data_IF_508452593680
#
_entry.id   IF_508452593680
#
_cell.length_a   1.000
_cell.length_b   1.000
_cell.length_c   1.000
_cell.angle_alpha   90.00
_cell.angle_beta   90.00
_cell.angle_gamma   90.00
#
_symmetry.space_group_name_H-M   'P 1'
#
loop_
_entity.id
_entity.type
_entity.pdbx_description
1 polymer ?
#
# COMPACT_ATOMS: atom_id res chain seq x y z
N UNK A 1 -26.87 9.85 -23.44
CA UNK A 1 -27.16 9.88 -22.42
C UNK A 1 -25.81 8.71 -22.07
N UNK A 2 -24.70 8.64 -21.46
CA UNK A 2 -24.00 7.84 -21.13
C UNK A 2 -24.35 7.26 -20.07
N UNK A 3 -25.38 6.01 -19.55
CA UNK A 3 -25.47 5.56 -18.84
C UNK A 3 -24.37 5.14 -18.04
N UNK A 4 -23.89 6.05 -16.36
CA UNK A 4 -22.76 5.29 -15.43
C UNK A 4 -22.57 3.85 -15.29
N UNK A 5 -22.14 3.16 -15.47
CA UNK A 5 -22.72 2.05 -15.42
C UNK A 5 -22.36 1.68 -13.89
N UNK A 6 -23.70 0.56 -13.73
CA UNK A 6 -23.80 0.22 -12.09
C UNK A 6 -22.59 -0.23 -11.44
N UNK A 7 -21.98 0.42 -10.01
CA UNK A 7 -21.10 -0.21 -9.38
C UNK A 7 -21.37 -1.94 -8.96
N UNK A 8 -21.15 -2.66 -9.70
CA UNK A 8 -20.74 -4.21 -9.73
C UNK A 8 -19.76 -4.04 -8.84
N UNK A 9 -19.86 -5.13 -7.95
CA UNK A 9 -18.57 -5.98 -7.20
C UNK A 9 -17.88 -7.11 -8.53
N UNK A 10 -16.38 -7.49 -8.39
CA UNK A 10 -15.85 -7.78 -8.95
C UNK A 10 -16.30 -9.56 -8.89
N UNK A 11 -17.04 -10.21 -8.04
CA UNK A 11 -17.64 -11.54 -8.28
C UNK A 11 -18.96 -11.41 -9.66
N UNK A 12 -19.79 -10.18 -9.85
CA UNK A 12 -20.65 -9.92 -10.80
C UNK A 12 -19.88 -9.73 -12.18
N UNK A 13 -18.85 -8.80 -12.02
CA UNK A 13 -18.01 -8.50 -13.16
C UNK A 13 -17.72 -9.93 -13.66
N UNK A 14 -17.17 -10.90 -12.95
CA UNK A 14 -16.49 -12.14 -13.42
C UNK A 14 -17.37 -12.91 -14.19
N UNK A 15 -18.97 -13.26 -13.43
CA UNK A 15 -19.74 -13.74 -14.30
C UNK A 15 -20.37 -13.08 -15.49
N UNK A 16 -20.62 -11.65 -16.04
CA UNK A 16 -20.72 -10.94 -17.10
C UNK A 16 -19.36 -11.55 -17.71
N UNK A 17 -18.22 -11.09 -17.28
CA UNK A 17 -17.61 -12.12 -18.28
C UNK A 17 -17.40 -13.30 -18.93
N UNK A 18 -17.22 -14.05 -17.72
CA UNK A 18 -17.59 -15.54 -18.45
C UNK A 18 -18.90 -16.00 -19.05
N UNK A 19 -19.82 -15.01 -19.41
CA UNK A 19 -21.33 -15.49 -19.67
C UNK A 19 -21.38 -15.08 -21.14
N UNK A 20 -20.47 -13.96 -21.35
CA UNK A 20 -20.48 -13.32 -22.28
C UNK A 20 -19.43 -13.37 -23.70
N UNK A 21 -18.20 -13.73 -22.65
CA UNK A 21 -16.60 -14.10 -23.04
C UNK A 21 -16.29 -12.94 -24.08
N UNK A 22 -16.49 -11.28 -24.05
CA UNK A 22 -15.74 -10.15 -24.67
C UNK A 22 -14.46 -10.23 -24.64
N UNK A 23 -13.63 -9.70 -25.38
CA UNK A 23 -12.18 -9.63 -25.69
C UNK A 23 -11.79 -8.50 -24.45
N UNK A 24 -10.31 -8.58 -24.14
CA UNK A 24 -9.77 -7.88 -22.63
C UNK A 24 -10.47 -6.60 -23.53
N UNK A 25 -9.99 -5.89 -24.22
CA UNK A 25 -10.13 -4.36 -24.51
C UNK A 25 -11.93 -3.92 -24.31
N UNK A 26 -12.73 -4.44 -24.77
CA UNK A 26 -13.76 -4.14 -24.55
C UNK A 26 -14.18 -4.64 -23.22
N UNK A 27 -13.59 -5.22 -22.18
CA UNK A 27 -13.60 -5.94 -20.59
C UNK A 27 -13.38 -4.16 -19.87
N UNK A 28 -12.02 -4.28 -20.68
CA UNK A 28 -11.31 -2.51 -19.85
C UNK A 28 -12.41 -1.36 -19.85
N UNK A 29 -12.97 -1.13 -21.38
CA UNK A 29 -13.60 -0.46 -21.78
C UNK A 29 -14.93 -0.22 -20.80
N UNK A 30 -15.42 -1.35 -20.69
CA UNK A 30 -16.57 -1.67 -19.92
C UNK A 30 -16.88 -1.04 -18.43
N UNK A 31 -15.89 -1.98 -17.88
CA UNK A 31 -15.49 -1.30 -16.94
C UNK A 31 -14.84 -0.25 -16.02
N UNK A 32 -14.10 0.56 -17.12
CA UNK A 32 -13.12 1.66 -16.83
C UNK A 32 -11.67 1.25 -16.24
N UNK A 33 -11.14 0.31 -16.54
CA UNK A 33 -10.34 -0.41 -15.88
C UNK A 33 -8.84 -0.31 -16.78
N UNK A 34 -7.90 -0.09 -16.11
CA UNK A 34 -6.48 -0.26 -17.06
C UNK A 34 -6.27 -1.90 -17.27
N UNK A 35 -5.24 -2.04 -18.36
CA UNK A 35 -5.17 -3.44 -18.54
C UNK A 35 -4.29 -4.50 -17.33
N UNK A 36 -3.55 -3.53 -16.92
CA UNK A 36 -2.86 -4.37 -15.17
C UNK A 36 -3.61 -4.71 -14.25
N UNK A 37 -4.81 -3.52 -13.79
CA UNK A 37 -5.78 -4.11 -13.04
C UNK A 37 -7.08 -4.85 -13.57
N UNK A 38 -7.01 -4.98 -14.73
CA UNK A 38 -7.30 -6.58 -15.29
C UNK A 38 -6.55 -7.96 -14.99
N UNK A 39 -5.50 -7.85 -15.64
CA UNK A 39 -4.31 -8.61 -15.35
C UNK A 39 -4.37 -8.93 -13.34
N UNK A 40 -4.28 -8.57 -12.94
CA UNK A 40 -4.25 -8.67 -11.55
C UNK A 40 -5.78 -9.10 -10.73
N UNK A 41 -6.84 -8.74 -11.63
CA UNK A 41 -8.16 -9.52 -11.22
C UNK A 41 -8.62 -10.63 -11.46
N UNK A 42 -7.75 -10.63 -12.47
CA UNK A 42 -7.96 -11.89 -12.84
C UNK A 42 -6.79 -13.40 -12.57
N UNK A 43 -5.77 -13.15 -11.68
CA UNK A 43 -4.44 -13.33 -11.24
C UNK A 43 -5.18 -13.89 -9.91
N UNK A 44 -5.77 -13.35 -9.01
CA UNK A 44 -7.36 -13.07 -8.21
C UNK A 44 -7.55 -14.42 -8.15
N UNK A 45 -8.72 -13.99 -9.49
CA UNK A 45 -9.47 -15.49 -9.59
C UNK A 45 -8.66 -16.83 -9.62
N UNK A 46 -7.75 -16.65 -10.61
CA UNK A 46 -7.05 -18.03 -11.00
C UNK A 46 -7.09 -18.55 -9.38
N UNK A 47 -6.39 -17.74 -8.42
CA UNK A 47 -6.10 -17.94 -6.89
C UNK A 47 -7.16 -18.48 -6.32
N UNK A 48 -8.45 -18.71 -6.70
CA UNK A 48 -9.86 -18.63 -5.92
C UNK A 48 -10.37 -17.62 -4.76
N UNK A 49 -9.82 -16.08 -5.33
CA UNK A 49 -9.68 -14.86 -4.28
C UNK A 49 -11.53 -14.40 -4.59
N UNK A 50 -11.63 -14.40 -5.88
CA UNK A 50 -12.92 -14.50 -6.35
C UNK A 50 -13.32 -15.17 -7.60
N UNK A 51 -14.70 -15.70 -6.75
CA UNK A 51 -15.87 -16.77 -7.61
C UNK A 51 -17.08 -16.10 -8.14
N UNK A 52 -16.89 -16.52 -9.52
CA UNK A 52 -18.22 -15.82 -10.09
C UNK A 52 -19.81 -15.83 -9.36
N UNK A 53 -20.14 -14.79 -9.59
CA UNK A 53 -21.73 -15.17 -8.64
C UNK A 53 -22.82 -15.52 -10.02
N UNK A 54 -23.54 -16.82 -9.34
CA UNK A 54 -23.97 -17.59 -10.34
C UNK A 54 -25.64 -17.23 -10.10
N UNK A 55 -25.85 -16.24 -9.28
CA UNK A 55 -27.42 -15.37 -9.25
C UNK A 55 -27.32 -14.26 -9.53
N UNK A 56 -26.19 -13.75 -10.34
CA UNK A 56 -26.31 -12.35 -10.89
C UNK A 56 -27.57 -12.86 -12.59
N UNK A 57 -28.64 -11.81 -12.59
CA UNK A 57 -29.28 -11.86 -13.60
C UNK A 57 -28.55 -11.26 -14.75
N UNK A 58 -27.85 -12.30 -15.89
CA UNK A 58 -26.68 -11.62 -16.97
C UNK A 58 -27.53 -10.87 -17.82
N UNK A 59 -29.33 -11.36 -18.10
CA UNK A 59 -29.62 -10.89 -19.19
C UNK A 59 -30.08 -9.26 -19.15
N UNK A 60 -29.78 -8.84 -17.64
CA UNK A 60 -29.80 -6.79 -17.59
C UNK A 60 -29.10 -6.59 -18.47
N UNK A 61 -27.60 -7.02 -18.40
CA UNK A 61 -26.28 -6.30 -18.92
C UNK A 61 -25.38 -6.83 -20.53
N UNK A 62 -26.45 -7.19 -21.65
CA UNK A 62 -26.68 -7.40 -22.58
C UNK A 62 -25.45 -6.42 -23.39
N UNK A 63 -25.91 -4.81 -23.11
CA UNK A 63 -25.30 -4.10 -23.98
C UNK A 63 -24.22 -2.96 -22.68
N UNK A 64 -23.93 -4.09 -22.19
CA UNK A 64 -22.81 -3.00 -21.15
C UNK A 64 -20.92 -3.36 -21.78
N UNK A 65 -21.31 -4.79 -22.76
CA UNK A 65 -19.89 -4.52 -23.70
C UNK A 65 -20.23 -4.03 -24.99
N UNK A 66 -20.77 -2.90 -25.46
CA UNK A 66 -21.45 -2.87 -26.84
C UNK A 66 -20.45 -1.43 -26.57
N UNK A 67 -19.59 -1.36 -26.53
CA UNK A 67 -19.02 0.55 -26.10
C UNK A 67 -18.59 0.38 -27.86
N UNK A 68 -19.42 1.59 -28.38
CA UNK A 68 -18.56 2.45 -29.61
C UNK A 68 -17.40 3.01 -28.97
N UNK A 69 -16.79 2.93 -30.09
CA UNK A 69 -15.14 3.56 -29.87
C UNK A 69 -14.69 5.14 -29.67
N UNK A 70 -15.77 5.39 -29.48
CA UNK A 70 -16.22 6.83 -29.19
C UNK A 70 -15.46 7.74 -28.43
N UNK A 71 -15.33 7.03 -27.23
CA UNK A 71 -14.94 7.72 -25.79
C UNK A 71 -13.08 7.74 -25.63
N UNK A 72 -12.73 9.14 -26.12
CA UNK A 72 -11.38 9.25 -25.44
C UNK A 72 -10.94 9.11 -24.29
N UNK A 73 -9.64 9.02 -24.35
CA UNK A 73 -9.12 8.45 -23.07
C UNK A 73 -9.08 9.43 -21.94
N UNK A 74 -9.65 9.71 -21.21
CA UNK A 74 -9.89 10.32 -19.76
C UNK A 74 -8.41 9.69 -18.83
N UNK A 75 -7.68 10.52 -19.21
CA UNK A 75 -6.41 10.61 -18.58
C UNK A 75 -7.08 11.06 -16.94
N UNK A 76 -7.30 9.95 -15.74
CA UNK A 76 -8.06 10.38 -14.52
C UNK A 76 -6.52 10.15 -13.70
N UNK A 77 -5.70 10.60 -13.25
CA UNK A 77 -5.02 10.36 -12.29
C UNK A 77 -5.65 10.06 -11.16
N UNK A 78 -5.67 8.73 -10.52
CA UNK A 78 -6.16 8.42 -9.13
C UNK A 78 -5.34 8.65 -8.66
N UNK A 79 -5.88 9.36 -7.14
CA UNK A 79 -5.76 9.51 -6.40
C UNK A 79 -6.70 8.52 -5.36
N UNK A 80 -5.55 7.80 -4.81
CA UNK A 80 -6.05 6.65 -4.06
C UNK A 80 -6.79 7.71 -2.70
N UNK A 81 -8.06 6.85 -2.57
CA UNK A 81 -9.06 7.10 -1.59
C UNK A 81 -8.94 6.12 -0.98
N UNK A 82 -8.53 5.94 0.08
CA UNK A 82 -8.67 5.54 1.55
C UNK A 82 -10.18 4.86 1.61
N UNK A 83 -10.67 3.71 1.32
CA UNK A 83 -12.34 3.14 1.95
C UNK A 83 -12.22 3.05 3.02
N UNK A 84 -13.04 4.19 3.96
CA UNK A 84 -13.83 4.42 5.24
C UNK A 84 -15.21 3.21 5.19
N UNK A 85 -14.82 1.96 5.56
CA UNK A 85 -15.45 1.52 5.87
C UNK A 85 -16.50 1.82 7.27
N UNK A 86 -17.86 2.53 7.08
CA UNK A 86 -18.31 2.87 8.33
C UNK A 86 -19.20 1.78 8.94
N UNK A 87 -19.41 0.66 9.75
CA UNK A 87 -19.67 -0.39 10.42
C UNK A 87 -20.12 -0.72 11.98
N UNK A 88 -20.76 0.06 12.48
CA UNK A 88 -20.98 0.08 14.07
C UNK A 88 -22.44 -0.33 14.83
N UNK A 89 -22.50 -0.75 15.72
CA UNK A 89 -22.14 -2.39 15.44
C UNK A 89 -24.00 -3.05 16.45
N UNK A 90 -23.94 -4.47 16.42
CA UNK A 90 -24.55 -5.19 17.03
C UNK A 90 -24.15 -6.04 18.02
N UNK A 91 -23.93 -6.21 19.20
CA UNK A 91 -23.53 -6.41 20.18
C UNK A 91 -23.98 -8.33 20.49
N UNK A 92 -23.36 -9.18 20.58
CA UNK A 92 -23.57 -10.39 21.77
C UNK A 92 -22.54 -11.15 21.90
N UNK A 93 -21.66 -11.14 23.03
CA UNK A 93 -20.81 -12.03 23.87
C UNK A 93 -20.48 -13.10 23.32
N UNK A 94 -19.54 -13.75 23.27
CA UNK A 94 -18.80 -14.62 24.11
C UNK A 94 -17.17 -14.46 24.10
N UNK A 95 -16.49 -13.70 25.31
CA UNK A 95 -14.93 -13.83 25.55
C UNK A 95 -14.36 -14.62 25.59
N UNK A 96 -13.80 -15.28 23.73
CA UNK A 96 -12.97 -16.62 24.03
C UNK A 96 -11.59 -15.39 23.61
N UNK A 97 -10.67 -15.66 24.93
CA UNK A 97 -9.19 -14.93 24.34
C UNK A 97 -8.61 -15.69 23.26
N UNK A 98 -8.88 -16.33 22.26
CA UNK A 98 -8.03 -16.60 21.41
C UNK A 98 -6.77 -15.05 21.16
N UNK A 99 -5.62 -15.54 21.80
CA UNK A 99 -5.04 -14.41 20.98
C UNK A 99 -4.58 -14.81 19.89
N UNK A 100 -5.30 -13.81 18.92
CA UNK A 100 -5.52 -13.57 17.83
C UNK A 100 -4.06 -13.55 17.38
N UNK A 101 -3.12 -14.35 16.28
CA UNK A 101 -1.82 -14.66 15.93
C UNK A 101 -1.21 -13.39 16.27
N UNK A 102 -0.61 -12.39 16.52
CA UNK A 102 0.21 -11.70 17.02
C UNK A 102 0.81 -11.33 15.31
N UNK A 103 0.26 -10.86 14.48
CA UNK A 103 1.22 -10.42 13.15
C UNK A 103 2.31 -10.51 13.37
N UNK A 104 3.01 -11.39 13.30
CA UNK A 104 4.71 -10.83 13.77
C UNK A 104 4.87 -10.34 12.39
N UNK A 105 5.36 -8.82 12.85
CA UNK A 105 6.38 -7.94 12.53
C UNK A 105 7.09 -8.24 11.52
N UNK A 106 6.97 -7.35 10.39
CA UNK A 106 8.00 -7.47 9.31
C UNK A 106 9.19 -7.74 10.12
N UNK A 107 10.46 -8.71 10.19
CA UNK A 107 11.37 -8.50 10.78
C UNK A 107 12.19 -8.20 10.17
N UNK A 108 12.65 -7.12 9.68
CA UNK A 108 13.21 -6.52 8.94
C UNK A 108 14.41 -5.18 9.99
N UNK A 109 15.62 -5.54 9.72
CA UNK A 109 16.76 -5.54 10.83
C UNK A 109 17.35 -3.49 10.01
N UNK A 110 16.06 -3.62 8.83
CA UNK A 110 16.52 -2.29 7.84
C UNK A 110 17.26 -1.33 8.89
N UNK A 111 15.88 -0.85 9.89
CA UNK A 111 16.30 0.46 10.75
C UNK A 111 17.30 0.21 11.82
N UNK A 112 17.70 -1.13 12.40
CA UNK A 112 19.00 -1.47 12.74
C UNK A 112 20.23 -1.36 12.04
N UNK A 113 20.01 -1.43 10.77
CA UNK A 113 21.20 -2.03 9.99
C UNK A 113 21.68 -0.09 9.45
N UNK A 114 20.38 0.69 9.21
CA UNK A 114 20.72 1.94 9.01
C UNK A 114 20.89 2.58 10.31
N UNK A 115 20.63 2.57 11.29
CA UNK A 115 20.84 3.26 12.45
C UNK A 115 22.53 2.97 12.86
N UNK A 116 23.15 1.99 12.19
CA UNK A 116 24.37 1.25 12.59
C UNK A 116 25.36 2.05 11.46
N UNK A 117 24.59 2.31 10.60
CA UNK A 117 25.31 2.78 9.29
C UNK A 117 25.71 4.16 9.60
N UNK A 118 25.00 5.29 10.25
CA UNK A 118 24.43 6.73 10.15
C UNK A 118 26.49 7.01 10.49
N UNK A 119 27.08 7.84 9.65
CA UNK A 119 28.44 8.44 10.03
C UNK A 119 28.56 9.58 11.16
N UNK A 120 29.49 9.91 11.64
CA UNK A 120 30.04 10.84 12.51
C UNK A 120 29.82 11.88 11.28
N UNK A 121 29.97 12.07 10.50
CA UNK A 121 30.28 13.52 9.94
C UNK A 121 28.75 13.66 9.16
N UNK A 122 28.46 15.37 9.35
CA UNK A 122 27.41 15.69 8.74
C UNK A 122 27.34 15.20 7.29
N UNK A 123 25.87 14.39 7.10
CA UNK A 123 25.68 13.53 5.70
C UNK A 123 24.26 14.31 5.52
N UNK A 124 23.95 14.48 4.29
CA UNK A 124 22.62 15.24 3.78
C UNK A 124 21.35 13.98 3.99
N UNK A 125 20.50 14.10 5.02
CA UNK A 125 19.07 12.91 5.15
C UNK A 125 18.58 13.09 3.86
N UNK A 126 18.67 13.14 2.76
CA UNK A 126 18.01 12.61 1.84
C UNK A 126 18.99 11.49 1.11
N UNK A 127 19.96 11.61 0.51
CA UNK A 127 20.64 10.79 0.42
C UNK A 127 20.90 9.01 1.34
N UNK A 128 21.10 9.78 2.38
CA UNK A 128 21.13 8.63 3.36
C UNK A 128 19.61 7.55 3.35
N UNK A 129 18.52 8.20 3.47
CA UNK A 129 17.40 8.12 3.00
C UNK A 129 17.38 6.70 1.91
N UNK A 130 17.55 7.55 0.61
CA UNK A 130 17.29 7.05 -0.72
C UNK A 130 18.75 5.50 -0.47
N UNK A 131 19.94 5.53 0.27
CA UNK A 131 20.51 4.37 -0.04
C UNK A 131 19.97 3.18 1.60
N UNK A 132 19.34 3.67 2.20
CA UNK A 132 19.27 2.30 3.67
C UNK A 132 17.93 2.52 3.06
N UNK A 133 16.94 2.79 2.51
CA UNK A 133 15.04 2.84 2.27
C UNK A 133 14.84 2.96 3.89
N UNK A 134 15.44 3.84 4.24
CA UNK A 134 14.83 4.28 5.97
C UNK A 134 13.72 5.87 5.73
N UNK A 135 12.42 6.04 6.72
CA UNK A 135 11.85 7.25 6.24
C UNK A 135 12.55 8.60 7.05
N UNK A 136 12.80 9.53 7.07
CA UNK A 136 12.89 10.99 7.90
C UNK A 136 12.31 10.55 9.49
N UNK A 137 10.65 10.56 9.11
CA UNK A 137 9.87 10.22 10.10
C UNK A 137 10.73 8.90 11.77
N UNK A 138 11.19 8.13 10.81
CA UNK A 138 12.09 6.81 11.99
C UNK A 138 13.24 7.45 12.44
N UNK A 139 14.15 8.01 11.53
CA UNK A 139 15.18 8.32 11.67
C UNK A 139 15.05 9.80 12.87
N UNK A 140 14.20 10.44 13.60
CA UNK A 140 13.86 11.37 13.78
C UNK A 140 13.43 10.70 15.30
N UNK A 141 12.97 9.15 15.31
CA UNK A 141 12.45 8.58 16.03
C UNK A 141 13.72 7.23 16.89
N UNK A 142 14.85 7.81 16.10
CA UNK A 142 16.10 6.85 16.73
C UNK A 142 16.18 6.48 17.94
N UNK A 143 16.27 7.52 18.76
CA UNK A 143 16.08 7.34 20.29
C UNK A 143 15.83 6.13 20.69
N UNK A 144 14.16 5.77 20.73
CA UNK A 144 12.91 5.00 20.35
C UNK A 144 13.52 3.63 20.26
N UNK A 145 14.32 3.41 19.13
CA UNK A 145 14.69 1.91 18.42
C UNK A 145 15.92 1.69 19.39
N UNK A 146 16.76 2.75 19.27
CA UNK A 146 18.34 2.61 19.91
C UNK A 146 18.24 1.70 21.84
N UNK A 147 16.85 2.62 22.40
CA UNK A 147 16.31 2.16 23.73
C UNK A 147 15.66 0.42 23.37
N UNK A 148 15.24 0.03 22.84
CA UNK A 148 14.57 -1.42 22.19
C UNK A 148 15.99 -2.48 21.77
N UNK A 149 17.03 -1.80 21.16
CA UNK A 149 18.04 -2.51 21.39
C UNK A 149 19.06 -3.28 21.44
N UNK A 150 19.79 -4.31 21.20
CA UNK A 150 20.62 -4.79 21.97
C UNK A 150 21.51 -3.58 23.10
N UNK A 151 21.59 -3.55 24.41
CA UNK A 151 22.89 -2.61 24.37
C UNK A 151 24.29 -2.56 24.39
N UNK A 152 24.90 -3.28 23.66
CA UNK A 152 26.32 -3.79 23.20
C UNK A 152 26.13 -2.73 21.76
N UNK A 153 24.77 -3.05 20.88
CA UNK A 153 24.84 -1.86 19.74
C UNK A 153 24.24 -0.69 19.83
N UNK A 154 23.44 -0.55 21.04
CA UNK A 154 23.37 1.00 21.33
C UNK A 154 24.08 1.78 21.93
N UNK A 155 25.16 1.33 22.25
CA UNK A 155 26.38 1.69 22.59
C UNK A 155 27.51 2.24 21.39
N UNK A 156 27.35 1.21 20.32
CA UNK A 156 28.29 1.39 18.72
C UNK A 156 27.56 2.83 18.34
N UNK A 157 25.89 2.73 18.34
CA UNK A 157 25.18 3.49 17.23
C UNK A 157 25.31 5.08 18.14
N UNK A 158 25.37 5.19 19.34
CA UNK A 158 25.27 6.79 19.80
C UNK A 158 23.88 7.53 20.11
N UNK A 159 24.12 8.61 19.89
CA UNK A 159 23.49 9.49 19.84
C UNK A 159 23.15 9.62 18.13
N UNK A 160 22.11 9.39 17.72
CA UNK A 160 21.96 10.51 16.51
C UNK A 160 21.22 11.68 16.34
N UNK A 161 21.57 12.39 15.80
CA UNK A 161 21.38 13.91 15.58
C UNK A 161 21.01 14.29 14.17
N UNK A 162 19.57 14.66 14.21
CA UNK A 162 18.98 14.64 12.94
C UNK A 162 18.60 16.53 12.75
N UNK A 163 19.65 17.12 12.53
CA UNK A 163 19.09 18.78 12.11
C UNK A 163 19.14 19.73 11.04
N UNK A 164 18.15 20.40 11.03
CA UNK A 164 18.39 21.04 9.63
C UNK A 164 19.93 22.27 9.90
N UNK A 165 20.51 22.10 8.99
CA UNK A 165 21.94 23.35 9.13
C UNK A 165 21.25 24.49 8.69
N UNK A 166 22.01 25.68 9.26
CA UNK A 166 21.19 26.72 8.74
C UNK A 166 21.94 27.36 8.04
N UNK A 167 22.52 27.33 7.11
CA UNK A 167 23.42 27.71 6.30
C UNK A 167 22.31 27.60 4.82
N UNK A 168 22.40 25.63 5.04
CA UNK A 168 21.86 25.06 3.32
C UNK A 168 20.54 25.12 4.00
N UNK A 169 20.16 24.88 4.74
CA UNK A 169 18.78 24.72 5.07
C UNK A 169 18.44 23.52 4.70
N UNK A 170 19.29 22.43 4.53
CA UNK A 170 19.24 21.22 4.22
C UNK A 170 19.35 20.45 5.59
N UNK A 171 18.02 18.93 5.66
CA UNK A 171 18.56 18.38 6.73
C UNK A 171 19.96 17.19 6.64
N UNK A 172 20.38 17.09 7.39
CA UNK A 172 21.72 16.87 7.78
C UNK A 172 21.34 15.26 9.33
N UNK A 173 22.00 14.60 8.59
CA UNK A 173 22.23 13.52 9.85
C UNK A 173 23.54 12.99 10.30
N UNK A 174 24.16 12.93 11.67
CA UNK A 174 25.28 12.15 12.03
C UNK A 174 24.87 11.73 13.03
N UNK A 175 26.15 11.09 13.62
CA UNK A 175 26.26 10.39 14.86
C UNK A 175 27.20 11.39 15.49
N UNK A 176 26.97 11.70 17.47
CA UNK A 176 27.55 12.21 18.54
C UNK A 176 28.23 11.05 18.97
N UNK A 177 29.95 11.30 19.14
CA UNK A 177 30.27 10.73 19.67
C UNK A 177 30.64 11.17 21.13
N UNK A 178 29.93 10.28 21.92
CA UNK A 178 30.04 10.58 23.55
C UNK A 178 31.37 10.17 24.12
N UNK A 179 32.51 11.16 23.69
CA UNK A 179 33.62 11.51 24.37
C UNK A 179 33.38 11.75 25.81
N UNK A 180 33.26 10.85 26.72
CA UNK A 180 33.63 10.05 27.91
C UNK A 180 35.17 10.23 28.60
#
# INVERSE_FOLDING_TARGET
MTKKPPLLSWNDRFALIDAYKPSQVAICAAFRLSPAELKTAMSLRDAGTFAPNPNLDVTKYTDIFQISDDIAPSNTTLKSVTATVHSFPETASKRITTKAPQKRGRKGNKIADALLAVPTTPIAVDSFIQEHGVSVAVLRQAKRFIEKMNPEQAAQVGNIIVKQNKDTKTLMIWKEVLTG
#
